data_IF_162014773378
#
_entry.id   IF_162014773378
#
_cell.length_a   1.000
_cell.length_b   1.000
_cell.length_c   1.000
_cell.angle_alpha   90.00
_cell.angle_beta   90.00
_cell.angle_gamma   90.00
#
_symmetry.space_group_name_H-M   'P 1'
#
loop_
_entity.id
_entity.type
_entity.pdbx_description
1 polymer ?
#
# COMPACT_ATOMS: atom_id res chain seq x y z
N UNK A 1 -20.45 -1.97 -36.65
CA UNK A 1 -19.19 -2.23 -36.06
C UNK A 1 -19.16 -1.02 -34.41
N UNK A 2 -19.36 -2.44 -34.04
CA UNK A 2 -19.70 -1.96 -32.02
C UNK A 2 -17.94 -1.04 -32.22
N UNK A 3 -17.92 -0.01 -31.66
CA UNK A 3 -16.37 0.56 -31.61
C UNK A 3 -16.22 -0.16 -30.19
N UNK A 4 -15.02 -1.02 -30.77
CA UNK A 4 -14.44 -1.35 -29.17
C UNK A 4 -13.66 -0.49 -28.25
N UNK A 5 -14.67 0.29 -27.50
CA UNK A 5 -14.81 1.39 -26.49
C UNK A 5 -13.66 0.78 -25.53
N UNK A 6 -12.64 -0.20 -25.15
CA UNK A 6 -12.14 -0.78 -24.11
C UNK A 6 -10.42 -0.72 -25.00
N UNK A 7 -10.20 -1.24 -26.33
CA UNK A 7 -9.21 -1.06 -26.53
C UNK A 7 -8.67 0.29 -27.45
N UNK A 8 -9.60 1.51 -27.62
CA UNK A 8 -9.16 2.68 -27.51
C UNK A 8 -9.24 3.15 -26.56
N UNK A 9 -9.45 3.02 -25.01
CA UNK A 9 -9.23 3.96 -24.03
C UNK A 9 -7.73 3.43 -24.05
N UNK A 10 -7.60 1.78 -23.56
CA UNK A 10 -6.40 1.13 -23.52
C UNK A 10 -5.30 1.49 -24.18
N UNK A 11 -5.31 2.48 -25.33
CA UNK A 11 -4.62 2.68 -26.56
C UNK A 11 -4.35 4.14 -25.74
N UNK A 12 -4.93 4.98 -25.36
CA UNK A 12 -5.27 6.28 -24.78
C UNK A 12 -4.69 6.26 -23.29
N UNK A 13 -4.78 5.48 -22.58
CA UNK A 13 -4.01 5.12 -21.24
C UNK A 13 -2.31 4.95 -21.40
N UNK A 14 -2.25 4.17 -22.26
CA UNK A 14 -0.55 3.52 -22.81
C UNK A 14 -0.02 4.60 -23.35
N UNK A 15 -0.45 5.42 -24.32
CA UNK A 15 -0.07 6.76 -24.29
C UNK A 15 0.18 7.61 -23.58
N UNK A 16 -0.96 8.08 -23.13
CA UNK A 16 -0.16 8.43 -21.18
C UNK A 16 0.50 8.11 -20.12
N UNK A 17 0.90 6.98 -20.15
CA UNK A 17 2.26 6.12 -19.34
C UNK A 17 3.04 6.37 -20.23
N UNK A 18 3.53 6.75 -21.22
CA UNK A 18 4.51 6.60 -22.16
C UNK A 18 4.69 7.90 -22.99
N UNK A 19 4.31 8.91 -22.44
CA UNK A 19 4.38 9.88 -23.63
C UNK A 19 6.09 10.45 -23.72
N UNK A 20 6.92 9.90 -22.62
CA UNK A 20 8.41 10.20 -22.98
C UNK A 20 9.13 8.89 -23.65
N UNK A 21 8.52 7.56 -23.80
CA UNK A 21 9.25 6.04 -24.18
C UNK A 21 8.86 6.48 -25.82
N UNK A 22 10.25 5.96 -26.37
CA UNK A 22 9.82 6.29 -27.97
C UNK A 22 9.65 4.55 -28.07
N UNK A 23 10.07 3.39 -27.61
CA UNK A 23 10.18 2.08 -27.67
C UNK A 23 8.58 1.71 -27.56
N UNK A 24 7.77 2.81 -26.82
CA UNK A 24 6.33 1.63 -26.17
C UNK A 24 5.68 2.38 -27.34
N UNK A 25 6.11 3.93 -27.58
CA UNK A 25 5.15 4.94 -28.66
C UNK A 25 5.24 3.96 -29.82
N UNK A 26 6.26 3.60 -30.37
CA UNK A 26 6.45 2.45 -31.56
C UNK A 26 5.28 1.29 -31.21
N UNK A 27 5.05 0.22 -30.03
CA UNK A 27 4.56 -0.67 -29.83
C UNK A 27 2.85 -0.29 -29.69
N UNK A 28 2.80 1.03 -29.29
CA UNK A 28 1.43 1.56 -29.59
C UNK A 28 0.72 1.60 -30.86
N UNK A 29 1.61 2.37 -31.54
CA UNK A 29 1.39 2.47 -33.07
C UNK A 29 1.17 1.19 -34.20
N UNK A 30 1.78 -0.14 -33.21
CA UNK A 30 1.88 -1.29 -34.35
C UNK A 30 0.61 -2.31 -33.73
N UNK A 31 0.04 -1.45 -32.73
CA UNK A 31 -1.37 -2.31 -31.64
C UNK A 31 -2.88 -2.14 -32.56
N UNK A 32 -2.48 -0.64 -33.53
CA UNK A 32 -3.91 -0.30 -34.14
C UNK A 32 -3.93 -0.86 -35.31
N UNK A 33 -2.92 -2.10 -35.80
CA UNK A 33 -3.12 -2.92 -37.03
C UNK A 33 -3.30 -3.93 -36.88
N UNK A 34 -2.69 -4.44 -35.37
CA UNK A 34 -2.31 -5.67 -35.68
C UNK A 34 -3.05 -6.44 -34.28
N UNK A 35 -3.88 -7.39 -34.05
CA UNK A 35 -5.03 -7.60 -32.88
C UNK A 35 -3.94 -8.14 -32.19
N UNK A 36 -2.68 -9.15 -32.09
CA UNK A 36 -1.65 -9.55 -31.51
C UNK A 36 -0.91 -9.00 -30.86
N UNK A 37 -0.49 -7.41 -31.44
CA UNK A 37 -0.26 -6.70 -30.78
C UNK A 37 -0.22 -6.01 -29.35
N UNK A 38 -1.44 -6.16 -29.05
CA UNK A 38 -1.97 -6.16 -27.34
C UNK A 38 -1.16 -6.54 -26.36
N UNK A 39 -0.91 -7.96 -26.69
CA UNK A 39 -0.18 -8.47 -25.81
C UNK A 39 1.87 -8.67 -25.89
N UNK A 40 2.49 -8.01 -26.37
CA UNK A 40 3.44 -6.97 -26.87
C UNK A 40 3.39 -5.93 -25.94
N UNK A 41 2.48 -5.07 -26.28
CA UNK A 41 2.05 -3.70 -25.59
C UNK A 41 2.11 -4.02 -24.45
N UNK A 42 1.13 -4.52 -23.92
CA UNK A 42 1.35 -5.05 -21.83
C UNK A 42 2.74 -5.68 -21.74
N UNK A 43 3.19 -6.89 -22.16
CA UNK A 43 4.50 -6.95 -21.68
C UNK A 43 5.49 -5.58 -22.10
N UNK A 44 5.53 -4.60 -22.71
CA UNK A 44 6.47 -4.01 -22.63
C UNK A 44 6.33 -3.08 -21.42
N UNK A 45 4.64 -2.37 -21.43
CA UNK A 45 4.50 -1.91 -20.00
C UNK A 45 4.60 -2.32 -19.14
N UNK A 46 4.50 -3.81 -18.86
CA UNK A 46 5.47 -4.43 -17.89
C UNK A 46 6.86 -4.18 -17.50
N UNK A 47 7.69 -4.80 -18.20
CA UNK A 47 9.25 -4.78 -18.31
C UNK A 47 9.43 -2.99 -18.02
N UNK A 48 8.73 -2.66 -18.26
CA UNK A 48 8.81 -0.65 -18.22
C UNK A 48 8.25 -0.58 -16.83
N UNK A 49 7.86 -1.32 -15.80
CA UNK A 49 7.35 -1.45 -14.17
C UNK A 49 6.36 0.39 -14.49
N UNK A 50 5.62 0.05 -15.74
CA UNK A 50 4.29 0.95 -16.02
C UNK A 50 3.19 0.00 -15.27
N UNK A 51 2.80 -0.84 -15.47
CA UNK A 51 1.74 -1.78 -14.91
C UNK A 51 1.83 -2.99 -14.62
N UNK A 52 1.14 -3.72 -13.91
CA UNK A 52 1.28 -5.09 -13.49
C UNK A 52 0.00 -5.62 -14.37
N UNK A 53 0.95 -6.78 -14.89
CA UNK A 53 0.16 -7.96 -15.58
C UNK A 53 0.05 -9.08 -14.85
N UNK A 54 -0.98 -9.95 -14.64
CA UNK A 54 -1.26 -11.23 -14.60
C UNK A 54 -1.63 -11.66 -13.04
N UNK A 55 -2.28 -10.36 -12.90
CA UNK A 55 -2.89 -10.29 -10.83
C UNK A 55 -3.97 -11.34 -10.46
N UNK A 56 -4.98 -12.10 -11.75
CA UNK A 56 -5.59 -13.05 -11.40
C UNK A 56 -4.97 -14.29 -11.07
N UNK A 57 -3.65 -14.60 -11.49
CA UNK A 57 -2.61 -15.69 -11.52
C UNK A 57 -2.11 -15.43 -10.02
N UNK A 58 -1.92 -14.07 -9.53
CA UNK A 58 -0.87 -13.81 -8.49
C UNK A 58 -0.71 -14.37 -7.36
N UNK A 59 -0.79 -14.61 -5.98
CA UNK A 59 -0.71 -14.55 -4.29
C UNK A 59 -0.79 -13.28 -4.43
N UNK A 60 -1.89 -12.27 -3.24
CA UNK A 60 -2.41 -11.05 -2.82
C UNK A 60 -0.81 -10.70 -2.66
N UNK A 61 0.04 -11.01 -1.91
CA UNK A 61 1.45 -10.78 -1.19
C UNK A 61 2.10 -10.54 -2.05
N UNK A 62 2.24 -10.61 -3.54
CA UNK A 62 2.87 -11.24 -4.38
C UNK A 62 2.18 -9.26 -5.25
N UNK A 63 1.10 -9.46 -5.73
CA UNK A 63 0.44 -8.36 -5.93
C UNK A 63 0.42 -7.10 -5.58
N UNK A 64 0.92 -6.98 -4.06
CA UNK A 64 0.62 -5.63 -3.10
C UNK A 64 2.24 -5.19 -3.62
N UNK A 65 3.29 -6.02 -3.53
CA UNK A 65 4.89 -6.16 -3.95
C UNK A 65 4.91 -5.44 -5.24
N UNK A 66 4.31 -5.48 -6.08
CA UNK A 66 4.29 -5.43 -7.49
C UNK A 66 3.85 -4.15 -7.73
N UNK A 67 2.37 -4.30 -7.23
CA UNK A 67 1.81 -2.49 -7.41
C UNK A 67 2.16 -1.33 -6.42
N UNK A 68 3.23 -1.60 -5.15
CA UNK A 68 4.24 -0.50 -4.88
C UNK A 68 5.31 0.02 -5.71
N UNK A 69 5.57 -0.81 -6.15
CA UNK A 69 6.78 -0.33 -7.15
C UNK A 69 6.17 0.37 -8.37
N UNK A 70 5.03 0.46 -8.57
CA UNK A 70 4.52 1.29 -10.22
C UNK A 70 4.84 3.04 -9.57
N UNK A 71 4.74 3.86 -10.63
CA UNK A 71 4.48 4.56 -10.40
C UNK A 71 3.31 5.34 -9.71
N UNK A 72 3.28 6.50 -9.13
CA UNK A 72 1.95 7.13 -8.70
C UNK A 72 1.77 6.55 -7.50
N UNK A 73 2.32 5.28 -7.36
CA UNK A 73 2.09 4.29 -6.30
C UNK A 73 1.59 5.34 -5.07
N UNK A 74 0.75 5.00 -4.02
CA UNK A 74 0.40 5.75 -2.50
C UNK A 74 2.03 5.61 -1.69
N UNK A 75 2.25 6.74 -1.73
CA UNK A 75 3.79 6.32 -0.81
C UNK A 75 3.36 6.00 0.51
N UNK A 76 2.19 6.24 1.00
CA UNK A 76 1.95 5.54 2.23
C UNK A 76 0.07 4.74 2.12
N UNK A 77 0.49 3.58 2.29
CA UNK A 77 -0.92 3.05 3.29
C UNK A 77 -1.29 3.27 4.81
N UNK A 78 -2.29 3.13 5.08
CA UNK A 78 -2.63 2.66 6.90
C UNK A 78 -2.04 1.74 7.29
N UNK A 79 -1.46 1.84 8.30
CA UNK A 79 -0.49 0.42 9.16
C UNK A 79 -1.32 -0.39 9.24
N UNK A 80 -1.30 -2.00 9.23
CA UNK A 80 -2.04 -3.22 9.61
C UNK A 80 -3.22 -3.05 8.31
N UNK A 81 -3.14 -2.66 7.51
CA UNK A 81 -4.30 -2.62 6.18
C UNK A 81 -4.23 -3.94 6.02
N UNK A 82 -3.19 -4.88 5.46
CA UNK A 82 -2.93 -5.99 4.98
C UNK A 82 -3.24 -6.90 5.78
N UNK A 83 -2.63 -6.98 7.16
CA UNK A 83 -3.27 -7.86 8.38
C UNK A 83 -4.73 -8.04 8.37
N UNK A 84 -5.18 -6.98 8.02
CA UNK A 84 -7.13 -6.98 8.50
C UNK A 84 -7.36 -7.63 7.02
N UNK A 85 -7.27 -7.17 6.35
CA UNK A 85 -7.27 -7.72 4.65
C UNK A 85 -6.90 -9.47 5.28
N UNK A 86 -6.20 -10.21 5.31
CA UNK A 86 -5.75 -11.54 5.29
C UNK A 86 -6.56 -11.91 6.52
N UNK A 87 -6.74 -11.60 7.26
CA UNK A 87 -8.30 -11.81 8.52
C UNK A 87 -8.96 -12.19 7.57
N UNK A 88 -9.63 -10.90 7.41
CA UNK A 88 -11.33 -10.97 6.72
C UNK A 88 -11.43 -11.83 5.54
N UNK A 89 -10.48 -12.09 4.88
CA UNK A 89 -10.24 -13.29 3.19
C UNK A 89 -9.69 -14.21 4.07
N UNK A 90 -10.11 -14.71 5.06
CA UNK A 90 -9.93 -16.13 5.91
C UNK A 90 -10.83 -17.04 5.46
N UNK A 91 -9.80 -18.37 4.68
CA UNK A 91 -11.47 -18.74 4.38
C UNK A 91 -11.91 -19.00 3.26
N UNK A 92 -12.12 -17.56 2.60
CA UNK A 92 -12.34 -17.29 0.81
C UNK A 92 -11.45 -17.87 -0.30
N UNK A 93 -12.63 -18.24 -1.57
CA UNK A 93 -11.85 -18.61 -2.25
C UNK A 93 -10.71 -17.23 -3.30
N UNK A 94 -9.54 -18.06 -4.07
CA UNK A 94 -8.46 -17.28 -4.52
C UNK A 94 -9.55 -15.87 -5.07
N UNK A 95 -10.15 -15.79 -6.12
CA UNK A 95 -10.75 -15.15 -6.90
C UNK A 95 -11.33 -13.83 -6.01
N UNK A 96 -12.72 -14.31 -5.30
CA UNK A 96 -13.20 -13.67 -4.22
C UNK A 96 -12.12 -12.89 -3.39
N UNK A 97 -10.89 -13.37 -2.59
CA UNK A 97 -9.77 -12.91 -2.31
C UNK A 97 -9.23 -11.66 -2.55
N UNK A 98 -9.07 -12.11 -3.83
CA UNK A 98 -8.29 -11.06 -5.13
C UNK A 98 -8.98 -10.06 -5.05
N UNK A 99 -10.13 -10.19 -5.41
CA UNK A 99 -11.01 -8.86 -5.78
C UNK A 99 -11.70 -8.42 -4.87
N UNK A 100 -11.35 -8.86 -3.68
CA UNK A 100 -11.26 -7.62 -2.00
C UNK A 100 -10.30 -7.37 -2.21
N UNK A 101 -8.95 -7.87 -2.24
CA UNK A 101 -8.03 -7.09 -2.13
C UNK A 101 -7.82 -5.67 -3.46
N UNK A 102 -8.32 -5.82 -4.60
CA UNK A 102 -8.00 -4.60 -5.31
C UNK A 102 -8.79 -3.98 -4.80
N UNK A 103 -10.56 -4.23 -4.36
CA UNK A 103 -11.37 -3.37 -4.20
C UNK A 103 -10.61 -2.48 -2.55
N UNK A 104 -10.05 -2.69 -1.66
CA UNK A 104 -9.22 -2.31 -0.96
C UNK A 104 -7.99 -1.50 -1.03
N UNK A 105 -6.99 -1.78 -2.09
CA UNK A 105 -6.32 -0.87 -2.73
C UNK A 105 -6.67 0.10 -3.08
N UNK A 106 -7.96 -0.02 -3.86
CA UNK A 106 -8.99 0.97 -4.99
C UNK A 106 -9.24 2.14 -3.81
N UNK A 107 -9.71 1.71 -2.68
CA UNK A 107 -10.53 2.73 -1.40
C UNK A 107 -9.32 3.42 -1.30
N UNK A 108 -8.28 2.72 -0.83
CA UNK A 108 -6.92 3.38 0.10
C UNK A 108 -6.45 4.41 -0.69
N UNK A 109 -6.28 3.73 -2.31
CA UNK A 109 -5.68 5.38 -2.63
C UNK A 109 -6.40 6.26 -3.16
N UNK A 110 -7.56 5.90 -3.27
CA UNK A 110 -8.36 7.35 -3.70
C UNK A 110 -8.63 8.29 -2.19
N UNK A 111 -8.66 7.48 -1.16
CA UNK A 111 -8.38 8.54 0.34
C UNK A 111 -6.98 9.17 0.00
N UNK A 112 -6.06 8.95 -0.69
CA UNK A 112 -4.53 9.45 -1.34
C UNK A 112 -4.46 9.78 -2.30
N UNK A 113 -5.94 10.19 -3.12
CA UNK A 113 -5.47 11.14 -4.07
C UNK A 113 -4.95 10.79 -5.56
N UNK A 114 -5.24 8.85 -5.54
CA UNK A 114 -4.74 8.24 -6.51
C UNK A 114 -5.70 7.18 -6.48
N UNK A 115 -5.91 7.00 -7.83
CA UNK A 115 -6.75 6.40 -8.49
C UNK A 115 -5.77 4.47 -8.94
N UNK A 116 -6.21 3.27 -8.35
CA UNK A 116 -5.97 2.00 -9.26
C UNK A 116 -6.69 2.03 -10.29
N UNK A 117 -6.21 2.05 -11.61
CA UNK A 117 -7.19 1.55 -13.16
C UNK A 117 -6.67 0.21 -13.10
N UNK A 118 -7.98 -0.25 -13.02
CA UNK A 118 -7.72 -1.39 -14.23
C UNK A 118 -8.06 -1.48 -15.75
N UNK A 119 -6.99 -2.44 -16.42
CA UNK A 119 -7.21 -2.36 -18.42
C UNK A 119 -7.46 -4.05 -18.09
N UNK A 120 -8.98 -4.14 -18.95
CA UNK A 120 -9.03 -5.56 -19.63
C UNK A 120 -7.62 -5.81 -20.40
N UNK A 121 -7.26 -6.88 -20.29
CA UNK A 121 -6.20 -7.90 -21.21
C UNK A 121 -6.91 -8.75 -22.28
N UNK A 122 -8.67 -8.58 -22.23
CA UNK A 122 -9.30 -9.36 -23.28
C UNK A 122 -8.91 -11.00 -23.05
N UNK A 123 -8.46 -11.35 -21.82
CA UNK A 123 -8.18 -12.57 -21.52
C UNK A 123 -8.91 -12.75 -19.83
N UNK A 124 -8.59 -13.80 -19.26
CA UNK A 124 -8.62 -14.19 -17.90
C UNK A 124 -8.03 -13.21 -16.93
N UNK A 125 -7.50 -11.97 -17.35
CA UNK A 125 -6.86 -11.29 -16.30
C UNK A 125 -6.76 -9.56 -16.66
N UNK A 126 -6.19 -9.03 -15.99
CA UNK A 126 -6.36 -7.60 -15.82
C UNK A 126 -4.71 -6.81 -15.37
N UNK A 127 -4.79 -5.93 -16.16
CA UNK A 127 -3.37 -4.95 -16.11
C UNK A 127 -3.94 -4.05 -15.25
N UNK A 128 -3.27 -3.17 -14.13
CA UNK A 128 -3.45 -2.51 -13.03
C UNK A 128 -2.27 -1.65 -13.25
N UNK A 129 -2.94 -0.34 -12.99
CA UNK A 129 -2.16 0.53 -12.75
C UNK A 129 -2.17 1.83 -11.36
N UNK A 130 -1.11 2.55 -11.53
CA UNK A 130 -1.68 4.07 -10.74
C UNK A 130 -1.59 5.13 -11.23
N UNK A 131 -2.85 6.10 -10.89
CA UNK A 131 -3.11 7.29 -11.54
C UNK A 131 -2.90 8.48 -10.36
N UNK A 132 -2.61 9.75 -10.89
CA UNK A 132 -3.48 10.66 -9.76
C UNK A 132 -5.04 10.96 -10.21
N UNK A 133 -5.47 11.12 -9.14
CA UNK A 133 -7.30 11.00 -9.12
C UNK A 133 -8.02 12.02 -10.24
N UNK A 134 -7.53 12.90 -10.31
CA UNK A 134 -7.68 14.45 -12.01
C UNK A 134 -7.77 13.53 -13.33
N UNK A 135 -6.38 12.70 -13.43
CA UNK A 135 -6.07 12.27 -14.63
C UNK A 135 -6.83 10.63 -14.76
N UNK A 136 -7.49 10.53 -13.58
CA UNK A 136 -8.10 9.38 -13.67
C UNK A 136 -9.45 9.48 -14.13
N UNK A 137 -10.07 10.58 -13.62
CA UNK A 137 -11.37 10.67 -13.85
C UNK A 137 -11.69 10.95 -14.99
N UNK A 138 -10.84 11.68 -15.90
CA UNK A 138 -10.86 12.19 -17.31
C UNK A 138 -10.42 10.75 -17.94
N UNK A 139 -10.13 9.89 -17.88
CA UNK A 139 -9.94 8.19 -18.30
C UNK A 139 -11.69 7.53 -18.31
N UNK A 140 -11.66 7.48 -17.50
CA UNK A 140 -13.00 7.18 -16.40
C UNK A 140 -14.39 7.43 -17.81
N UNK A 141 -14.41 8.84 -17.81
CA UNK A 141 -15.26 9.51 -18.56
C UNK A 141 -15.17 9.03 -19.86
N UNK A 142 -14.25 8.47 -21.04
CA UNK A 142 -13.79 8.34 -22.10
C UNK A 142 -14.32 6.67 -22.47
N UNK A 143 -14.44 6.09 -21.23
CA UNK A 143 -14.92 4.88 -21.74
C UNK A 143 -15.54 4.14 -20.39
N UNK A 144 -16.84 4.46 -20.04
CA UNK A 144 -17.55 4.34 -18.83
C UNK A 144 -18.15 3.02 -19.31
N UNK A 145 -17.13 1.87 -18.98
CA UNK A 145 -18.06 0.42 -18.20
C UNK A 145 -17.15 -0.31 -18.88
N UNK A 146 -15.58 0.07 -19.34
CA UNK A 146 -14.57 -1.03 -19.39
C UNK A 146 -13.06 -0.17 -18.37
N UNK A 147 -13.31 0.78 -17.81
CA UNK A 147 -12.73 1.77 -17.25
C UNK A 147 -13.25 1.85 -15.66
N UNK A 148 -13.98 1.05 -14.60
CA UNK A 148 -14.71 1.20 -13.74
C UNK A 148 -13.59 1.47 -12.79
N UNK A 149 -13.44 2.70 -12.35
CA UNK A 149 -12.88 2.67 -10.73
C UNK A 149 -13.49 1.27 -10.02
N UNK A 150 -12.54 0.28 -9.19
CA UNK A 150 -12.71 -0.79 -8.70
C UNK A 150 -12.92 -0.28 -7.27
N UNK A 151 -14.77 0.05 -7.08
CA UNK A 151 -15.25 -0.15 -6.38
C UNK A 151 -15.93 -1.60 -6.19
N UNK A 152 -16.07 -2.01 -5.12
CA UNK A 152 -16.52 -3.68 -4.56
C UNK A 152 -17.95 -3.30 -5.19
N UNK A 153 -18.46 -4.13 -5.86
CA UNK A 153 -19.59 -4.40 -6.27
C UNK A 153 -20.61 -4.35 -4.84
N UNK A 154 -21.86 -3.28 -5.25
CA UNK A 154 -22.56 -3.17 -4.31
C UNK A 154 -22.78 -4.07 -3.18
N UNK A 155 -22.91 -5.41 -3.09
CA UNK A 155 -23.48 -6.74 -2.83
C UNK A 155 -22.34 -6.95 -1.69
N UNK A 156 -20.83 -6.44 -2.33
CA UNK A 156 -19.29 -6.76 -1.95
C UNK A 156 -19.04 -5.66 -1.04
N UNK A 157 -19.47 -4.14 -0.78
CA UNK A 157 -19.44 -3.32 -0.33
C UNK A 157 -20.43 -3.40 0.94
N UNK A 158 -21.56 -4.00 1.16
CA UNK A 158 -22.71 -4.35 1.74
C UNK A 158 -21.76 -5.16 2.48
N UNK A 159 -21.31 -6.39 2.15
CA UNK A 159 -20.54 -7.37 3.35
C UNK A 159 -18.90 -6.64 4.06
N UNK A 160 -18.43 -5.47 3.58
CA UNK A 160 -17.43 -5.11 3.72
C UNK A 160 -17.91 -3.72 5.10
N UNK A 161 -19.13 -3.08 4.63
CA UNK A 161 -20.24 -2.63 5.50
C UNK A 161 -21.05 -3.46 6.53
N UNK A 162 -20.94 -4.80 6.46
CA UNK A 162 -21.98 -6.09 7.03
C UNK A 162 -21.27 -6.80 8.08
N UNK A 163 -19.43 -5.98 8.09
CA UNK A 163 -18.82 -7.10 9.35
C UNK A 163 -18.66 -5.89 10.30
N UNK A 164 -19.47 -6.62 11.36
CA UNK A 164 -20.27 -5.56 12.33
C UNK A 164 -18.92 -5.04 12.86
N UNK A 165 -17.74 -5.05 12.78
CA UNK A 165 -16.97 -4.43 13.44
C UNK A 165 -16.18 -3.45 12.06
N UNK A 166 -16.95 -1.99 11.93
CA UNK A 166 -16.48 -0.98 11.41
C UNK A 166 -14.89 -1.00 11.71
N UNK A 167 -13.79 -1.23 10.53
CA UNK A 167 -12.82 -1.12 10.23
C UNK A 167 -12.13 0.46 10.80
N UNK A 168 -11.93 0.46 11.62
CA UNK A 168 -11.87 1.54 12.73
C UNK A 168 -10.18 2.02 12.51
N UNK A 169 -9.83 3.23 11.65
CA UNK A 169 -8.60 3.90 11.46
C UNK A 169 -8.66 4.56 12.88
N UNK A 170 -7.44 4.33 12.94
CA UNK A 170 -7.05 5.36 14.39
C UNK A 170 -5.88 5.80 14.07
N UNK A 171 -6.50 7.46 14.40
CA UNK A 171 -4.63 8.39 13.99
C UNK A 171 -4.27 8.07 15.72
N UNK A 172 -2.96 8.09 15.86
CA UNK A 172 -1.99 7.97 17.09
C UNK A 172 -1.08 8.51 16.76
N UNK A 173 -0.67 9.40 17.79
CA UNK A 173 0.83 9.76 18.59
C UNK A 173 1.81 8.48 19.28
N UNK A 174 2.88 7.90 18.84
CA UNK A 174 3.77 6.78 18.68
C UNK A 174 4.96 7.46 19.96
N UNK A 175 5.15 7.23 20.76
CA UNK A 175 6.86 6.90 20.88
C UNK A 175 7.01 5.73 21.83
N UNK A 176 8.42 5.72 21.86
CA UNK A 176 9.00 4.16 22.70
C UNK A 176 10.59 4.83 23.19
N UNK A 177 11.04 4.36 24.52
CA UNK A 177 11.70 4.32 25.30
C UNK A 177 12.64 3.23 25.79
N UNK A 178 13.83 3.13 24.99
CA UNK A 178 14.88 1.85 25.38
C UNK A 178 15.53 2.00 26.76
N UNK A 179 15.28 1.43 27.84
CA UNK A 179 16.30 1.52 28.81
C UNK A 179 16.84 0.38 29.45
N UNK A 180 17.82 0.45 30.45
CA UNK A 180 18.69 -0.41 30.37
C UNK A 180 20.16 -0.67 29.81
N UNK A 181 20.51 0.54 28.90
CA UNK A 181 21.61 0.36 27.77
C UNK A 181 23.18 0.59 28.64
N UNK A 182 24.03 -0.87 28.38
CA UNK A 182 25.12 0.16 29.27
C UNK A 182 25.87 0.80 29.15
N UNK A 183 26.50 1.22 27.75
CA UNK A 183 27.24 2.34 27.22
C UNK A 183 26.42 3.40 25.88
N UNK A 184 27.08 4.36 25.22
CA UNK A 184 26.62 4.93 24.48
C UNK A 184 26.46 4.23 23.23
N UNK A 185 27.30 3.42 23.08
CA UNK A 185 27.29 2.62 21.41
C UNK A 185 26.33 1.59 21.75
N UNK A 186 26.31 0.89 22.62
CA UNK A 186 25.07 0.01 22.79
C UNK A 186 23.94 1.20 22.57
N UNK A 187 23.48 1.99 22.90
CA UNK A 187 22.05 3.17 22.37
C UNK A 187 21.99 3.22 21.80
N UNK A 188 23.24 3.46 20.35
CA UNK A 188 23.42 3.59 19.37
C UNK A 188 23.14 2.74 18.20
N UNK A 189 23.43 1.84 18.49
CA UNK A 189 23.34 0.20 18.16
C UNK A 189 21.54 -0.09 17.78
N UNK A 190 21.81 0.18 19.37
CA UNK A 190 20.43 -0.14 19.47
C UNK A 190 18.87 0.69 18.31
N UNK A 191 19.32 2.18 18.43
CA UNK A 191 18.93 3.62 17.91
C UNK A 191 18.80 2.84 16.63
N UNK A 192 19.92 2.26 16.04
CA UNK A 192 19.58 1.77 14.45
C UNK A 192 18.92 0.53 14.39
N UNK A 193 18.98 -0.21 15.06
CA UNK A 193 17.97 -1.19 14.57
C UNK A 193 16.74 -1.24 14.78
N UNK A 194 16.32 -0.44 15.46
CA UNK A 194 14.97 -0.24 15.80
C UNK A 194 14.39 1.09 15.01
N UNK A 195 15.41 1.84 13.99
CA UNK A 195 15.17 2.61 12.81
C UNK A 195 15.15 1.47 11.76
N UNK A 196 15.92 0.49 11.76
CA UNK A 196 15.66 -0.30 10.59
C UNK A 196 14.65 -1.15 10.49
N UNK A 197 13.86 -1.25 11.69
CA UNK A 197 12.40 -1.60 12.08
C UNK A 197 11.40 -0.94 11.73
N UNK A 198 11.40 -0.05 12.08
CA UNK A 198 10.28 0.88 11.45
C UNK A 198 10.63 1.63 9.13
N UNK A 199 11.70 1.19 9.24
CA UNK A 199 11.71 1.48 7.62
C UNK A 199 10.93 0.31 6.93
N UNK A 200 11.03 -1.20 7.64
CA UNK A 200 10.43 -1.99 7.10
C UNK A 200 8.93 -2.06 7.47
N UNK A 201 8.49 -1.71 8.85
CA UNK A 201 7.17 -2.11 9.12
C UNK A 201 6.53 -0.74 9.10
N UNK A 202 6.62 0.49 9.31
CA UNK A 202 5.99 2.01 9.30
C UNK A 202 6.41 2.30 7.55
N UNK A 203 6.37 1.57 6.41
CA UNK A 203 6.92 2.53 5.19
C UNK A 203 6.72 3.89 4.88
N UNK A 204 7.80 4.84 4.38
CA UNK A 204 7.13 6.13 4.59
C UNK A 204 7.04 7.23 5.87
N UNK A 205 7.00 6.10 6.82
CA UNK A 205 6.64 6.97 8.44
C UNK A 205 8.09 7.37 8.83
N UNK A 206 8.45 8.85 9.59
CA UNK A 206 9.16 9.39 10.35
C UNK A 206 9.09 9.23 11.40
N UNK A 207 10.19 8.30 12.48
CA UNK A 207 10.04 8.12 13.43
C UNK A 207 11.42 8.99 13.54
N UNK A 208 11.32 10.28 14.59
CA UNK A 208 12.47 10.75 15.12
C UNK A 208 13.33 10.20 16.32
N UNK A 209 14.59 9.40 16.29
CA UNK A 209 14.94 9.13 16.90
C UNK A 209 16.42 9.67 17.79
N UNK A 210 16.79 9.56 18.90
CA UNK A 210 18.04 9.92 19.48
C UNK A 210 18.15 8.98 20.77
N UNK A 211 19.72 9.48 21.46
CA UNK A 211 19.90 8.81 22.27
C UNK A 211 20.13 9.54 23.58
N UNK A 212 19.93 9.55 24.88
CA UNK A 212 20.49 10.03 26.38
C UNK A 212 20.71 9.41 27.32
N UNK A 213 21.44 10.13 27.67
CA UNK A 213 22.16 9.26 29.43
C UNK A 213 20.90 9.99 30.49
N UNK A 214 20.30 8.58 31.40
CA UNK A 214 19.20 8.54 32.74
C UNK A 214 20.48 7.97 33.52
N UNK A 215 19.59 8.14 35.17
CA UNK A 215 20.30 8.05 35.98
C UNK A 215 20.21 6.26 36.04
N UNK A 216 19.72 5.71 35.58
CA UNK A 216 20.00 4.13 35.51
C UNK A 216 20.79 3.85 33.97
N UNK A 217 20.89 4.60 33.41
CA UNK A 217 22.28 4.27 32.08
C UNK A 217 21.90 4.80 30.70
N UNK A 218 22.62 4.53 29.55
CA UNK A 218 22.05 5.06 28.86
C UNK A 218 20.65 4.42 28.10
N UNK A 219 19.97 5.49 27.16
CA UNK A 219 18.99 5.45 26.67
C UNK A 219 18.48 5.63 25.29
N UNK A 220 17.83 4.73 24.33
CA UNK A 220 17.24 5.34 23.36
C UNK A 220 15.69 5.55 22.96
N UNK A 221 15.30 6.80 22.88
CA UNK A 221 13.81 6.83 22.76
C UNK A 221 13.56 7.71 21.59
N UNK A 222 12.70 7.50 20.68
CA UNK A 222 12.10 8.41 19.77
C UNK A 222 10.53 8.20 19.95
N UNK A 223 10.14 9.17 18.78
CA UNK A 223 8.20 9.53 18.54
C UNK A 223 8.35 9.99 16.96
N UNK A 224 6.56 10.02 16.55
CA UNK A 224 6.29 10.48 15.89
C UNK A 224 6.19 12.12 15.38
N UNK A 225 6.88 13.01 16.53
CA UNK A 225 7.42 14.49 16.05
C UNK A 225 6.15 14.89 15.59
N UNK A 226 5.05 14.77 16.11
CA UNK A 226 3.53 15.38 16.22
C UNK A 226 2.56 15.08 14.93
N UNK A 227 3.06 14.09 14.15
CA UNK A 227 2.70 13.54 12.60
C UNK A 227 2.14 12.26 13.06
N UNK A 228 0.85 11.89 13.13
CA UNK A 228 0.34 10.85 13.50
C UNK A 228 -0.06 10.12 13.03
N UNK A 229 -0.07 8.62 13.59
CA UNK A 229 0.35 7.36 12.14
C UNK A 229 -1.58 6.85 12.69
N UNK A 230 -1.59 6.98 11.18
CA UNK A 230 -3.17 6.40 11.04
C UNK A 230 -2.83 4.70 10.84
N UNK A 231 -3.74 3.99 11.76
CA UNK A 231 -3.38 2.68 11.66
C UNK A 231 -5.06 2.14 12.02
N UNK A 232 -4.87 0.99 10.86
CA UNK A 232 -5.97 0.26 10.79
C UNK A 232 -6.17 -0.68 11.56
N UNK A 233 -7.25 -1.20 12.61
CA UNK A 233 -7.71 -2.24 13.91
C UNK A 233 -6.69 -1.83 14.47
N UNK A 234 -6.11 -0.88 15.11
CA UNK A 234 -5.24 -0.32 16.35
C UNK A 234 -5.10 -1.00 17.34
N UNK A 235 -6.11 -1.55 17.63
CA UNK A 235 -6.47 -2.88 19.00
C UNK A 235 -5.23 -4.01 19.06
N UNK A 236 -5.37 -4.82 17.49
CA UNK A 236 -5.13 -5.45 17.22
C UNK A 236 -3.30 -5.53 16.52
N UNK A 237 -3.50 -4.43 15.92
CA UNK A 237 -2.55 -4.29 15.27
C UNK A 237 -0.98 -3.38 16.45
N UNK A 238 -1.36 -2.86 17.06
CA UNK A 238 -0.62 -2.21 18.28
C UNK A 238 0.18 -3.69 18.61
N UNK A 239 -0.73 -4.75 19.91
CA UNK A 239 -0.13 -5.85 20.55
C UNK A 239 1.39 -6.51 19.29
N UNK A 240 1.00 -6.64 17.68
CA UNK A 240 1.60 -7.24 17.34
C UNK A 240 2.76 -6.33 16.68
N UNK A 241 2.66 -5.24 16.57
CA UNK A 241 3.72 -4.46 16.72
C UNK A 241 5.19 -4.31 17.68
N UNK A 242 4.15 -4.09 18.99
CA UNK A 242 4.98 -3.95 20.23
C UNK A 242 5.60 -5.36 20.88
N UNK A 243 5.46 -5.84 20.38
CA UNK A 243 5.69 -7.23 20.24
C UNK A 243 7.14 -7.82 19.38
N UNK A 244 7.04 -7.17 17.75
CA UNK A 244 7.90 -7.41 17.19
C UNK A 244 9.08 -6.53 17.32
N UNK A 245 8.61 -5.27 18.36
CA UNK A 245 9.86 -4.26 18.15
C UNK A 245 10.73 -4.67 19.19
N UNK A 246 9.85 -5.11 20.52
CA UNK A 246 10.33 -5.84 21.79
C UNK A 246 11.52 -7.32 21.49
N UNK A 247 10.92 -7.87 20.49
CA UNK A 247 12.27 -9.17 19.74
C UNK A 247 12.77 -8.62 18.93
N UNK A 248 12.83 -7.43 18.21
CA UNK A 248 14.41 -6.51 17.86
C UNK A 248 15.32 -6.30 18.70
N UNK A 249 14.66 -5.48 19.76
CA UNK A 249 15.55 -5.12 20.66
C UNK A 249 16.49 -6.07 21.51
N UNK A 250 15.63 -6.85 21.82
CA UNK A 250 15.97 -8.01 22.62
C UNK A 250 17.23 -8.80 22.46
N UNK A 251 16.91 -8.70 20.27
CA UNK A 251 17.77 -9.60 20.12
C UNK A 251 19.40 -9.42 20.13
N UNK A 252 19.33 -7.59 20.62
CA UNK A 252 21.00 -6.50 21.00
C UNK A 252 20.88 -6.54 22.08
N UNK A 253 19.97 -6.20 23.34
CA UNK A 253 20.34 -6.06 24.44
C UNK A 253 19.06 -6.69 25.31
N UNK A 254 19.09 -7.96 25.44
CA UNK A 254 18.67 -8.97 26.17
C UNK A 254 17.77 -8.04 27.62
N UNK A 255 18.92 -7.61 28.34
CA UNK A 255 18.87 -7.15 29.61
C UNK A 255 17.91 -5.59 29.49
N UNK A 256 17.47 -4.83 28.19
CA UNK A 256 16.64 -3.86 27.99
C UNK A 256 15.30 -4.02 28.19
N UNK A 257 14.63 -2.97 28.89
CA UNK A 257 13.51 -2.83 28.80
C UNK A 257 12.86 -1.81 27.67
N UNK A 258 11.64 -1.98 27.29
CA UNK A 258 11.39 -1.13 25.98
C UNK A 258 9.70 -1.47 26.57
N UNK A 259 9.68 0.65 26.81
CA UNK A 259 8.58 0.86 26.57
C UNK A 259 7.96 1.62 25.62
N UNK A 260 6.55 1.36 25.41
CA UNK A 260 5.89 2.03 24.05
C UNK A 260 4.99 3.03 24.78
N UNK A 261 4.68 3.96 24.14
CA UNK A 261 3.19 4.74 24.49
C UNK A 261 2.65 4.91 23.19
N UNK A 262 1.43 4.89 23.41
CA UNK A 262 0.52 5.15 22.17
C UNK A 262 -0.60 6.26 22.99
N UNK A 263 -0.74 7.74 22.04
CA UNK A 263 -1.89 8.71 22.39
C UNK A 263 -2.54 8.66 21.26
N UNK A 264 -4.02 8.45 21.26
CA UNK A 264 -4.91 8.80 20.53
C UNK A 264 -5.07 9.96 19.69
N UNK A 265 -5.09 10.60 18.89
CA UNK A 265 -5.45 11.73 17.95
C UNK A 265 -6.89 11.98 18.45
N UNK A 266 -7.13 12.86 19.47
CA UNK A 266 -8.81 12.96 19.65
C UNK A 266 -9.13 14.77 19.00
N UNK A 267 -9.66 13.96 17.83
CA UNK A 267 -10.27 14.80 17.01
C UNK A 267 -11.04 16.00 17.74
N UNK A 268 -10.42 17.62 17.17
CA UNK A 268 -10.69 18.41 17.90
C UNK A 268 -12.10 18.39 17.77
N UNK A 269 -13.10 18.90 18.40
CA UNK A 269 -14.91 19.36 17.79
C UNK A 269 -14.53 20.21 17.62
N UNK A 270 -15.21 20.40 16.17
CA UNK A 270 -15.52 21.16 15.14
C UNK A 270 -16.39 22.19 15.89
#
# INVERSE_FOLDING_TARGET
MEVDFGREAFVEIAKFLVSDRTDIAQAVQQQLTDDDALEELLIRLEQAELVVCRVARENPDTVVALLANLPEAPLRFPVGWFEVFRSYTEGFDRGTTMEVLLGLIGELSCEAGVVLVNIDTQGDDYALTFMPGDVGDRFFAIAPGYLSPMRLDPGVAIALSAATNSVQRTDVHFSYKVIGLEDPDAAFEVLQEVDSFYERTLAGWWVSGSTDHSDSGYVALGDTESTPLSVVDFDRWRSGFEDALRQTVSSFAPAAEVCVTWEPVVPRSA
#
